data_IF_857905008535
#
_entry.id   IF_857905008535
#
_cell.length_a   1.000
_cell.length_b   1.000
_cell.length_c   1.000
_cell.angle_alpha   90.00
_cell.angle_beta   90.00
_cell.angle_gamma   90.00
#
_symmetry.space_group_name_H-M   'P 1'
#
loop_
_entity.id
_entity.type
_entity.pdbx_description
1 polymer ?
#
# COMPACT_ATOMS: atom_id res chain seq x y z
N UNK A 1 -8.07 1.45 -11.24
CA UNK A 1 -8.51 0.75 -9.82
C UNK A 1 -10.02 0.12 -10.51
N UNK A 2 -11.40 0.89 -10.27
CA UNK A 2 -12.43 0.34 -10.69
C UNK A 2 -12.45 -0.57 -11.45
N UNK A 3 -11.22 -0.88 -12.63
CA UNK A 3 -11.93 -1.52 -13.99
C UNK A 3 -11.34 -2.85 -13.51
N UNK A 4 -10.09 -3.09 -12.75
CA UNK A 4 -9.54 -4.01 -12.36
C UNK A 4 -10.32 -5.09 -11.38
N UNK A 5 -11.10 -3.76 -10.37
CA UNK A 5 -11.88 -4.29 -9.17
C UNK A 5 -13.24 -5.10 -9.80
N UNK A 6 -13.79 -4.79 -11.17
CA UNK A 6 -14.78 -4.94 -12.23
C UNK A 6 -14.76 -6.39 -12.65
N UNK A 7 -13.66 -7.01 -12.71
CA UNK A 7 -13.20 -8.23 -13.69
C UNK A 7 -13.56 -9.08 -12.41
N UNK A 8 -14.66 -10.17 -12.79
CA UNK A 8 -15.00 -11.04 -12.09
C UNK A 8 -13.74 -12.02 -11.67
N UNK A 9 -13.52 -12.61 -10.21
CA UNK A 9 -12.99 -13.52 -9.45
C UNK A 9 -13.17 -14.63 -10.21
N UNK A 10 -14.59 -15.09 -10.48
CA UNK A 10 -15.14 -16.20 -11.08
C UNK A 10 -14.73 -17.42 -9.43
N UNK A 11 -15.57 -16.38 -8.66
CA UNK A 11 -15.58 -17.93 -7.51
C UNK A 11 -13.78 -18.10 -6.64
N UNK A 12 -13.29 -17.71 -7.33
CA UNK A 12 -11.39 -17.34 -6.83
C UNK A 12 -11.59 -16.34 -5.48
N UNK A 13 -10.59 -16.86 -4.22
CA UNK A 13 -10.80 -16.39 -3.09
C UNK A 13 -8.94 -16.33 -3.09
N UNK A 14 -8.73 -14.95 -2.30
CA UNK A 14 -7.39 -14.98 -1.89
C UNK A 14 -6.63 -16.22 -1.10
N UNK A 15 -5.67 -16.57 -1.96
CA UNK A 15 -4.76 -17.52 -1.68
C UNK A 15 -4.17 -17.64 -0.06
N UNK A 16 -4.09 -16.60 0.82
CA UNK A 16 -3.66 -16.33 2.16
C UNK A 16 -2.16 -16.29 1.94
N UNK A 17 -1.44 -16.37 0.56
CA UNK A 17 -0.20 -16.05 0.71
C UNK A 17 0.11 -14.28 0.26
N UNK A 18 1.14 -14.15 0.73
CA UNK A 18 1.12 -12.63 0.68
C UNK A 18 0.69 -11.39 0.62
N UNK A 19 0.54 -10.38 0.53
CA UNK A 19 -0.30 -8.93 0.98
C UNK A 19 -1.65 -9.70 0.40
N UNK A 20 -2.68 -8.37 1.06
CA UNK A 20 -4.52 -8.52 0.56
C UNK A 20 -5.08 -9.36 0.98
N UNK A 21 -4.70 -9.81 2.92
CA UNK A 21 -5.25 -10.51 3.76
C UNK A 21 -5.56 -9.86 5.18
N UNK A 22 -5.21 -10.79 6.06
CA UNK A 22 -4.93 -10.06 7.50
C UNK A 22 -4.06 -9.72 7.28
N UNK A 23 -3.80 -8.10 7.63
CA UNK A 23 -2.23 -7.18 8.19
C UNK A 23 -1.34 -8.42 9.30
N UNK A 24 -2.07 -8.93 10.10
CA UNK A 24 -1.55 -9.02 11.48
C UNK A 24 -0.28 -10.38 10.47
N UNK A 25 -1.06 -10.63 10.09
CA UNK A 25 -0.17 -12.22 8.94
C UNK A 25 1.21 -11.60 8.91
N UNK A 26 1.41 -10.12 8.64
CA UNK A 26 2.58 -9.31 8.23
C UNK A 26 3.58 -8.76 9.62
N UNK A 27 3.12 -9.07 10.45
CA UNK A 27 3.77 -8.81 11.84
C UNK A 27 5.61 -9.10 11.97
N UNK A 28 5.60 -10.32 11.16
CA UNK A 28 6.81 -10.50 11.15
C UNK A 28 7.85 -9.77 10.21
N UNK A 29 7.36 -9.58 9.50
CA UNK A 29 7.94 -8.80 8.09
C UNK A 29 8.05 -7.49 8.55
N UNK A 30 6.88 -6.96 9.21
CA UNK A 30 7.01 -5.51 9.45
C UNK A 30 8.28 -5.99 10.89
N UNK A 31 8.30 -6.22 11.46
CA UNK A 31 9.31 -6.51 12.51
C UNK A 31 10.65 -6.55 11.96
N UNK A 32 10.67 -7.60 11.36
CA UNK A 32 11.72 -7.45 10.06
C UNK A 32 12.29 -6.20 9.62
N UNK A 33 11.64 -5.62 8.91
CA UNK A 33 11.77 -4.62 8.23
C UNK A 33 12.34 -3.35 8.68
N UNK A 34 11.25 -2.93 10.37
CA UNK A 34 11.78 -2.26 11.27
C UNK A 34 13.53 -2.13 11.53
N UNK A 35 13.93 -3.45 12.02
CA UNK A 35 15.23 -3.58 11.99
C UNK A 35 16.06 -3.41 11.87
N UNK A 36 15.58 -3.71 10.34
CA UNK A 36 16.69 -3.58 8.86
C UNK A 36 16.96 -1.76 8.47
N UNK A 37 15.73 -1.00 9.17
CA UNK A 37 15.70 0.00 8.49
C UNK A 37 16.13 1.12 9.85
N UNK A 38 16.82 1.07 10.81
CA UNK A 38 17.11 1.38 11.97
C UNK A 38 19.20 1.59 11.23
N UNK A 39 18.88 3.51 11.56
CA UNK A 39 19.79 4.65 10.83
C UNK A 39 18.94 5.07 9.73
N UNK A 40 17.94 4.26 8.92
CA UNK A 40 18.07 4.67 7.86
C UNK A 40 16.16 5.14 7.85
N UNK A 41 15.65 5.03 8.80
CA UNK A 41 14.22 6.33 9.37
C UNK A 41 13.96 6.41 10.94
N UNK A 42 13.15 7.21 11.23
CA UNK A 42 12.27 6.80 12.41
C UNK A 42 11.81 5.38 12.89
N UNK A 43 12.47 3.80 13.05
CA UNK A 43 11.65 2.87 13.74
C UNK A 43 10.47 3.23 14.74
N UNK A 44 11.19 3.74 15.83
CA UNK A 44 10.56 4.14 17.00
C UNK A 44 9.02 4.50 16.78
N UNK A 45 8.29 5.98 15.70
CA UNK A 45 7.33 6.50 15.41
C UNK A 45 6.71 5.29 14.42
N UNK A 46 7.20 4.91 13.53
CA UNK A 46 7.08 3.70 12.63
C UNK A 46 6.32 2.26 13.47
N UNK A 47 7.02 1.98 14.33
CA UNK A 47 6.23 1.30 15.27
C UNK A 47 5.28 1.13 15.74
N UNK A 48 4.68 2.70 16.29
CA UNK A 48 3.68 2.59 16.93
C UNK A 48 2.48 2.86 16.09
N UNK A 49 2.97 4.00 14.48
CA UNK A 49 1.63 3.60 13.63
C UNK A 49 1.58 1.66 13.14
N UNK A 50 2.28 1.24 12.87
CA UNK A 50 1.69 -0.25 12.65
C UNK A 50 0.96 -0.84 13.87
N UNK A 51 1.07 -0.71 15.17
CA UNK A 51 0.70 -1.16 16.19
C UNK A 51 -0.66 -0.68 15.78
N UNK A 52 -0.90 0.74 15.16
CA UNK A 52 -2.42 1.61 15.17
C UNK A 52 -3.03 0.53 13.91
N UNK A 53 -2.36 0.35 12.84
CA UNK A 53 -2.88 -0.22 11.25
C UNK A 53 -3.18 -1.50 11.42
N UNK A 54 -2.57 -2.22 12.11
CA UNK A 54 -2.52 -3.87 12.18
C UNK A 54 -3.39 -4.48 12.51
N UNK A 55 -4.78 -4.01 13.03
CA UNK A 55 -5.70 -4.44 14.22
C UNK A 55 -6.83 -4.09 13.21
N UNK A 56 -6.70 -3.26 12.14
CA UNK A 56 -7.63 -3.00 11.38
C UNK A 56 -8.78 -4.40 10.81
N UNK A 57 -9.85 -4.58 11.01
CA UNK A 57 -10.76 -5.43 10.33
C UNK A 57 -10.61 -5.41 9.24
N UNK A 58 -10.97 -6.84 8.31
CA UNK A 58 -11.47 -7.14 6.81
C UNK A 58 -12.99 -7.02 7.06
N UNK A 59 -13.36 -6.19 6.29
CA UNK A 59 -15.26 -6.24 6.17
C UNK A 59 -15.62 -6.13 4.73
N UNK A 60 -14.86 -5.85 3.53
CA UNK A 60 -14.92 -5.79 1.69
C UNK A 60 -14.74 -7.82 1.96
N UNK A 61 -15.51 -8.04 0.45
CA UNK A 61 -15.08 -9.75 0.29
C UNK A 61 -13.96 -9.22 -0.76
N UNK A 62 -13.58 -10.15 -1.39
CA UNK A 62 -12.03 -10.38 -2.22
C UNK A 62 -12.89 -10.09 -3.62
N UNK A 63 -12.05 -8.99 -3.85
CA UNK A 63 -12.11 -8.26 -5.34
C UNK A 63 -10.65 -8.53 -6.11
N UNK A 64 -10.73 -8.56 -7.56
CA UNK A 64 -9.56 -8.39 -8.11
C UNK A 64 -8.75 -7.31 -8.26
N UNK A 65 -7.05 -7.62 -7.40
CA UNK A 65 -6.75 -6.18 -7.56
C UNK A 65 -5.10 -6.75 -8.68
N UNK A 66 -4.60 -6.10 -8.46
CA UNK A 66 -3.28 -5.49 -8.87
C UNK A 66 -2.41 -6.05 -8.10
N UNK A 67 -2.33 -5.31 -6.95
CA UNK A 67 -1.53 -5.84 -5.37
C UNK A 67 -0.26 -5.35 -5.22
N UNK A 68 0.34 -4.92 -6.54
CA UNK A 68 1.61 -3.94 -6.18
C UNK A 68 1.65 -2.63 -7.70
N UNK A 69 0.83 -1.27 -7.22
CA UNK A 69 0.35 -0.08 -7.81
C UNK A 69 1.61 0.57 -7.01
N UNK A 70 3.06 0.23 -7.45
CA UNK A 70 4.26 0.96 -7.29
C UNK A 70 4.59 2.01 -8.19
N UNK A 71 5.52 2.89 -8.25
CA UNK A 71 5.37 4.29 -9.12
C UNK A 71 6.37 3.10 -10.07
N UNK A 72 6.66 2.67 -9.85
CA UNK A 72 7.59 1.69 -11.17
C UNK A 72 6.45 0.81 -11.85
N UNK A 73 5.46 0.31 -11.51
CA UNK A 73 4.32 -0.47 -12.37
C UNK A 73 3.30 0.89 -13.07
N UNK A 74 3.67 1.92 -12.76
CA UNK A 74 2.50 2.93 -13.45
C UNK A 74 3.48 4.07 -14.65
N UNK A 75 3.13 3.56 -16.09
CA UNK A 75 2.96 4.37 -17.41
C UNK A 75 2.24 5.46 -17.57
N UNK A 76 3.13 6.88 -16.61
CA UNK A 76 2.98 8.28 -17.50
C UNK A 76 3.60 8.78 -18.66
N UNK A 77 2.38 9.44 -19.79
CA UNK A 77 2.97 9.81 -20.98
C UNK A 77 1.76 11.35 -21.47
N UNK A 78 2.73 12.22 -21.34
CA UNK A 78 1.77 13.06 -21.43
C UNK A 78 0.93 13.80 -20.18
N UNK A 79 1.79 13.92 -19.34
CA UNK A 79 0.76 13.87 -17.95
C UNK A 79 -0.81 12.89 -17.40
N UNK A 80 -0.59 12.20 -18.26
CA UNK A 80 -1.77 10.81 -18.14
C UNK A 80 -1.02 9.45 -18.02
N UNK A 81 -2.32 9.00 -17.49
CA UNK A 81 -1.72 7.14 -17.16
C UNK A 81 -1.56 6.40 -18.75
N UNK A 82 -0.98 6.17 -18.92
CA UNK A 82 -0.70 5.18 -20.21
C UNK A 82 -0.56 3.69 -20.41
N UNK A 83 -0.27 3.30 -18.88
CA UNK A 83 -0.37 1.72 -18.48
C UNK A 83 -0.04 1.79 -17.45
N UNK A 84 -0.11 0.16 -16.90
CA UNK A 84 0.01 -0.60 -15.94
C UNK A 84 0.94 -1.71 -16.54
N UNK A 85 2.09 -2.12 -14.90
CA UNK A 85 2.68 -2.79 -15.94
C UNK A 85 2.42 -4.04 -14.62
N UNK A 86 3.40 -5.24 -15.25
CA UNK A 86 3.30 -6.42 -14.12
C UNK A 86 1.96 -6.82 -13.74
N UNK A 87 1.28 -6.85 -14.34
CA UNK A 87 -0.17 -7.85 -14.27
C UNK A 87 -0.34 -8.95 -14.15
N UNK A 88 0.83 -10.10 -13.88
CA UNK A 88 0.82 -11.13 -13.14
C UNK A 88 0.66 -12.06 -12.23
N UNK A 89 0.82 -10.97 -11.08
CA UNK A 89 0.28 -10.89 -9.72
C UNK A 89 -1.68 -10.72 -10.09
N UNK A 90 -2.10 -10.29 -10.86
CA UNK A 90 -3.52 -10.22 -10.98
C UNK A 90 -4.31 -10.97 -9.85
N UNK A 91 -5.05 -10.81 -8.57
CA UNK A 91 -5.37 -11.95 -7.93
C UNK A 91 -6.64 -11.44 -7.38
N UNK A 92 -7.59 -12.25 -6.58
CA UNK A 92 -8.59 -11.71 -5.86
C UNK A 92 -8.06 -11.58 -4.13
N UNK A 93 -7.98 -10.06 -4.35
CA UNK A 93 -7.66 -10.15 -2.42
C UNK A 93 -8.17 -8.75 -2.23
N UNK A 94 -8.21 -8.19 -0.57
CA UNK A 94 -8.69 -7.13 0.33
C UNK A 94 -8.55 -5.88 -0.81
N UNK A 95 -10.13 -5.41 -1.58
CA UNK A 95 -9.87 -4.42 -2.71
C UNK A 95 -8.81 -3.47 -1.69
N UNK A 96 -8.65 -2.79 -0.74
CA UNK A 96 -7.60 -1.58 -0.19
C UNK A 96 -6.15 -2.00 -0.52
N UNK A 97 -5.60 -3.17 -1.62
CA UNK A 97 -4.72 -3.53 -1.75
C UNK A 97 -3.93 -2.85 -2.70
N UNK A 98 -4.86 -2.53 -3.23
CA UNK A 98 -4.63 -1.63 -5.20
C UNK A 98 -4.71 0.03 -4.47
N UNK A 99 -5.05 0.24 -2.91
CA UNK A 99 -4.97 1.29 -2.81
C UNK A 99 -3.45 2.27 -2.11
N UNK A 100 -2.33 1.35 -2.21
CA UNK A 100 -1.45 1.46 -2.02
C UNK A 100 -0.51 2.49 -2.69
N UNK A 101 -1.42 2.35 -4.36
CA UNK A 101 -1.01 3.69 -5.56
C UNK A 101 -1.12 5.02 -4.62
N UNK A 102 -2.08 5.07 -4.09
CA UNK A 102 -2.52 6.28 -3.90
C UNK A 102 -1.40 7.37 -2.38
N UNK A 103 -0.78 6.21 -1.85
CA UNK A 103 0.01 6.41 -1.02
C UNK A 103 1.52 6.69 -1.87
N UNK A 104 1.93 5.67 -2.36
CA UNK A 104 3.18 5.94 -2.93
C UNK A 104 3.08 7.23 -4.33
N UNK A 105 2.23 7.17 -5.48
CA UNK A 105 2.14 8.19 -6.31
C UNK A 105 1.54 9.83 -5.73
N UNK A 106 0.71 9.76 -4.62
CA UNK A 106 -0.26 10.68 -4.87
C UNK A 106 -0.14 12.03 -4.03
N UNK A 107 -0.03 13.29 -3.97
CA UNK A 107 -0.07 14.16 -2.81
C UNK A 107 -1.28 13.96 -2.23
N UNK A 108 -1.72 14.79 -1.20
CA UNK A 108 -2.71 14.79 -0.19
C UNK A 108 -4.06 15.40 -0.70
N UNK A 109 -3.77 16.18 -1.66
CA UNK A 109 -4.94 17.01 -2.61
C UNK A 109 -5.64 16.12 -3.59
N UNK A 110 -4.50 15.47 -4.24
CA UNK A 110 -4.91 14.30 -5.67
C UNK A 110 -5.36 12.87 -4.74
N UNK A 111 -4.82 12.63 -3.52
CA UNK A 111 -4.95 11.51 -2.77
C UNK A 111 -6.41 11.71 -2.20
N UNK A 112 -7.14 12.55 -1.84
CA UNK A 112 -8.62 13.22 -1.58
C UNK A 112 -9.32 12.78 -2.51
N UNK A 113 -9.29 13.65 -3.65
CA UNK A 113 -10.17 13.29 -4.92
C UNK A 113 -9.79 11.85 -5.52
N UNK A 114 -9.20 10.93 -5.31
CA UNK A 114 -8.66 9.52 -5.59
C UNK A 114 -9.79 8.54 -4.56
N UNK A 115 -9.73 9.39 -2.99
CA UNK A 115 -10.76 8.42 -2.29
C UNK A 115 -12.33 8.65 -2.28
N UNK A 116 -12.86 10.11 -2.86
CA UNK A 116 -13.89 10.42 -2.89
C UNK A 116 -14.21 10.36 -4.16
N UNK A 117 -13.90 10.20 -5.15
CA UNK A 117 -14.11 9.17 -6.55
C UNK A 117 -13.95 8.06 -6.25
N UNK A 118 -13.65 6.58 -5.76
CA UNK A 118 -14.13 5.36 -5.63
C UNK A 118 -14.85 5.50 -4.57
N UNK A 119 -15.29 6.54 -3.84
CA UNK A 119 -16.17 6.44 -2.73
C UNK A 119 -15.94 5.60 -1.52
N UNK A 120 -14.59 5.12 -1.30
CA UNK A 120 -13.90 4.14 -0.02
C UNK A 120 -14.60 4.59 1.06
N UNK A 121 -14.71 3.59 1.66
CA UNK A 121 -15.38 4.08 3.23
C UNK A 121 -13.53 4.29 4.03
N UNK A 122 -13.41 4.90 5.29
CA UNK A 122 -12.88 5.26 5.89
C UNK A 122 -12.12 3.93 6.52
N UNK A 123 -12.44 2.71 6.59
CA UNK A 123 -12.16 1.63 6.98
C UNK A 123 -11.08 0.97 5.81
N UNK A 124 -12.04 0.49 4.36
CA UNK A 124 -10.82 0.40 3.74
C UNK A 124 -9.97 1.41 2.68
N UNK A 125 -9.90 2.53 3.82
CA UNK A 125 -9.31 3.48 3.15
C UNK A 125 -7.82 3.55 3.94
N UNK A 126 -8.23 3.58 5.48
CA UNK A 126 -6.84 2.77 5.92
C UNK A 126 -6.04 1.78 6.25
N UNK A 127 -7.36 0.52 5.63
CA UNK A 127 -6.39 -0.61 4.98
C UNK A 127 -5.36 -0.03 3.87
N UNK A 128 -5.95 0.11 3.14
CA UNK A 128 -4.78 0.70 2.00
C UNK A 128 -3.66 1.47 2.34
N UNK A 129 -3.72 2.54 3.87
CA UNK A 129 -2.82 3.10 4.36
C UNK A 129 -1.87 1.77 4.77
N UNK A 130 -2.42 0.47 5.70
CA UNK A 130 -1.53 0.01 6.21
C UNK A 130 -0.92 -0.91 4.92
N UNK A 131 -1.43 -1.05 3.57
CA UNK A 131 -0.90 -2.30 3.51
C UNK A 131 0.46 -1.24 2.06
N UNK A 132 0.08 0.15 2.05
CA UNK A 132 1.22 1.31 1.80
C UNK A 132 2.81 1.36 2.64
N UNK A 133 1.84 1.00 3.91
CA UNK A 133 3.06 1.10 5.15
C UNK A 133 3.64 0.06 5.28
N UNK A 134 3.34 -1.09 5.43
CA UNK A 134 3.85 -1.87 4.54
C UNK A 134 5.15 -2.44 3.70
N UNK A 135 4.38 -1.80 2.88
CA UNK A 135 5.02 -2.47 1.22
C UNK A 135 6.49 -0.90 1.66
N UNK A 136 6.43 0.23 1.78
CA UNK A 136 7.38 1.18 2.10
C UNK A 136 8.03 0.97 2.80
N UNK A 137 8.08 0.25 3.80
CA UNK A 137 8.68 0.12 4.91
C UNK A 137 10.10 -1.32 4.31
N UNK A 138 9.75 -2.10 3.34
CA UNK A 138 10.42 -3.25 2.97
C UNK A 138 11.14 -2.84 1.84
N UNK A 139 10.71 -1.27 1.06
CA UNK A 139 11.79 -0.37 0.64
C UNK A 139 12.49 0.43 0.91
N UNK A 140 12.48 0.60 1.91
CA UNK A 140 13.39 1.56 2.60
C UNK A 140 15.18 0.90 2.84
N UNK A 141 14.76 -0.23 3.16
CA UNK A 141 16.15 -0.94 3.74
C UNK A 141 16.69 -1.87 2.26
N UNK A 142 15.67 -2.76 1.81
CA UNK A 142 15.50 -3.55 0.75
C UNK A 142 16.53 -2.78 -0.49
N UNK A 143 16.40 -1.31 -0.85
CA UNK A 143 16.85 -1.10 -1.79
C UNK A 143 17.77 0.09 -1.50
N UNK A 144 18.28 -0.07 -0.56
CA UNK A 144 19.35 1.56 0.17
C UNK A 144 20.29 1.31 -0.93
N UNK A 145 20.86 0.11 -0.81
CA UNK A 145 22.35 0.41 -1.87
C UNK A 145 22.24 0.08 -3.06
N UNK A 146 21.07 -0.74 -3.51
CA UNK A 146 20.91 -1.51 -4.81
C UNK A 146 20.58 -0.67 -5.73
N UNK A 147 19.19 0.02 -5.57
CA UNK A 147 18.21 1.07 -5.91
C UNK A 147 17.78 1.99 -5.05
N UNK A 148 18.30 3.41 -4.60
CA UNK A 148 18.27 4.06 -4.10
C UNK A 148 16.71 5.29 -4.40
N UNK A 149 16.52 5.14 -5.53
CA UNK A 149 15.23 5.87 -6.18
C UNK A 149 14.22 4.62 -5.27
N UNK A 150 14.26 3.18 -5.31
CA UNK A 150 12.91 2.84 -4.85
C UNK A 150 13.05 2.99 -3.18
N UNK A 151 14.31 3.56 -2.81
CA UNK A 151 14.24 3.29 -1.05
C UNK A 151 13.98 4.98 -0.98
N UNK A 152 14.19 5.60 -1.77
CA UNK A 152 13.76 7.13 -1.45
C UNK A 152 11.66 7.28 -1.78
N UNK A 153 11.45 6.38 -2.43
CA UNK A 153 10.14 5.96 -2.78
C UNK A 153 9.26 5.80 -1.36
N UNK A 154 10.20 4.55 -1.12
CA UNK A 154 9.41 4.59 0.67
C UNK A 154 9.84 5.32 1.52
N UNK A 155 10.76 5.75 1.84
CA UNK A 155 10.67 6.88 2.60
C UNK A 155 9.91 7.89 2.52
N UNK A 156 9.34 8.60 1.21
CA UNK A 156 8.15 9.67 0.84
C UNK A 156 6.89 8.70 1.14
N UNK A 157 6.85 7.60 1.09
CA UNK A 157 5.59 7.54 1.34
C UNK A 157 5.36 6.88 2.86
N UNK A 158 5.97 6.74 3.67
CA UNK A 158 6.04 6.66 4.93
C UNK A 158 5.99 8.11 5.63
N UNK A 159 6.70 9.21 5.23
CA UNK A 159 6.31 10.37 5.08
C UNK A 159 5.21 11.06 5.28
N UNK A 160 4.86 10.99 4.13
CA UNK A 160 3.28 10.84 4.20
C UNK A 160 2.10 10.14 4.82
N UNK A 161 2.54 9.05 5.43
CA UNK A 161 2.12 8.36 6.54
C UNK A 161 2.03 9.12 7.68
N UNK A 162 2.96 9.55 8.05
CA UNK A 162 3.01 9.63 8.78
C UNK A 162 2.34 11.20 9.41
N UNK A 163 2.62 11.81 8.20
CA UNK A 163 1.80 13.59 8.03
C UNK A 163 0.22 13.52 8.35
N UNK A 164 -0.28 12.09 8.19
CA UNK A 164 -1.47 12.16 8.03
C UNK A 164 -2.52 12.29 9.14
N UNK A 165 -3.31 13.15 9.30
CA UNK A 165 -4.19 13.54 10.38
C UNK A 165 -4.72 12.57 11.09
N UNK A 166 -5.01 11.63 10.24
CA UNK A 166 -6.00 10.25 10.79
C UNK A 166 -5.23 9.25 11.77
N UNK A 167 -3.84 9.65 11.76
CA UNK A 167 -3.06 8.73 12.80
C UNK A 167 -2.80 9.34 14.46
N UNK A 168 -3.59 10.63 14.30
CA UNK A 168 -3.41 11.63 15.71
C UNK A 168 -4.41 11.22 16.54
N UNK A 169 -5.17 10.74 16.36
CA UNK A 169 -6.49 10.33 17.61
C UNK A 169 -6.43 8.85 18.05
#
# INVERSE_FOLDING_TARGET
ITDVRAIDTRGRLFSRTGRGGDLRAHDEWVKTCLCRSEGLADVSSLSKIWQKLRDLPRTAPDLMTHGDLVPGNVLVSAGRLAGVLDCGGLGPADPALDLVGAWHLLETGPRRLLQDYLQCDHLEWKRGKAWAFEQALGLVWYYADTNPSMSRIGRRTLDRIMADEDLVE
#
